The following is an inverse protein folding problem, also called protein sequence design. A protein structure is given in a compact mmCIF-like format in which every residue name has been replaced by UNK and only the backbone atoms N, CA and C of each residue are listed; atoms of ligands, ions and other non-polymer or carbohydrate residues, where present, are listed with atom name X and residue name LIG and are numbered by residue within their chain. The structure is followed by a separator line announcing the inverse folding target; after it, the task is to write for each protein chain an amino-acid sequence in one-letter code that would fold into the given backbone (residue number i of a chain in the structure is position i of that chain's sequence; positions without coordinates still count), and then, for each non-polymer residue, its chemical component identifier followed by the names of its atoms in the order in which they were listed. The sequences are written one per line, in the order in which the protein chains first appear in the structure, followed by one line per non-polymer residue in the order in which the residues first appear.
data_IF_786020456779
#
_entry.id   IF_786020456779
#
_cell.length_a   1.000
_cell.length_b   1.000
_cell.length_c   1.000
_cell.angle_alpha   90.00
_cell.angle_beta   90.00
_cell.angle_gamma   90.00
#
_symmetry.space_group_name_H-M   'P 1'
#
loop_
_entity.id
_entity.type
_entity.pdbx_description
1 polymer ?
#
# COMPACT_ATOMS: atom_id res chain seq x y z
N UNK A 1 4.08 -12.63 -12.61
CA UNK A 1 4.23 -11.67 -11.08
C UNK A 1 4.83 -10.61 -11.39
N UNK A 2 4.17 -9.77 -10.67
CA UNK A 2 5.07 -8.32 -10.28
C UNK A 2 6.08 -8.04 -9.25
N UNK A 3 5.81 -8.97 -8.24
CA UNK A 3 6.63 -8.68 -6.96
C UNK A 3 7.33 -10.08 -6.45
N UNK A 4 8.91 -10.21 -6.34
CA UNK A 4 9.08 -11.43 -5.69
C UNK A 4 9.81 -11.03 -5.22
N UNK A 5 9.56 -11.60 -3.50
CA UNK A 5 10.96 -11.15 -2.37
C UNK A 5 10.89 -12.52 -1.66
N UNK A 6 12.37 -12.99 -1.60
CA UNK A 6 12.66 -14.42 -1.52
C UNK A 6 13.54 -14.34 0.04
N UNK A 7 13.31 -15.17 0.89
CA UNK A 7 14.33 -15.08 2.19
C UNK A 7 15.23 -13.45 2.77
N UNK A 8 13.90 -12.71 2.49
CA UNK A 8 14.66 -11.32 3.09
C UNK A 8 15.01 -11.31 4.14
N UNK A 9 16.12 -10.97 4.81
CA UNK A 9 16.33 -10.46 6.77
C UNK A 9 16.63 -8.84 6.50
N UNK A 10 16.16 -8.77 7.66
CA UNK A 10 16.32 -6.87 7.89
C UNK A 10 16.23 -6.87 9.45
N UNK A 11 17.61 -6.27 9.95
CA UNK A 11 17.70 -5.99 11.23
C UNK A 11 17.87 -4.33 10.95
N UNK A 12 17.74 -4.16 12.16
CA UNK A 12 17.85 -2.16 12.95
C UNK A 12 18.95 -2.64 14.41
N UNK A 13 20.17 -1.94 14.47
CA UNK A 13 21.05 -2.67 15.03
C UNK A 13 20.91 -4.40 15.05
N UNK A 14 20.88 -4.29 16.21
CA UNK A 14 20.11 -6.17 17.16
C UNK A 14 18.98 -6.67 17.14
N UNK A 15 18.37 -5.51 16.55
CA UNK A 15 16.66 -6.26 16.80
C UNK A 15 16.46 -6.35 14.95
N UNK A 16 16.08 -8.19 15.33
CA UNK A 16 15.62 -8.78 13.36
C UNK A 16 14.28 -8.21 13.55
N UNK A 17 13.87 -7.33 12.39
CA UNK A 17 12.63 -7.21 12.01
C UNK A 17 12.32 -7.67 10.92
N UNK A 18 13.02 -8.07 9.92
CA UNK A 18 12.29 -9.44 8.56
C UNK A 18 13.16 -10.12 9.03
N UNK A 19 12.23 -11.59 9.16
CA UNK A 19 13.47 -12.96 9.35
C UNK A 19 12.70 -13.60 8.01
N UNK A 20 13.70 -13.78 7.26
CA UNK A 20 13.93 -14.77 6.05
C UNK A 20 12.35 -14.60 5.53
N UNK A 21 11.68 -13.32 4.94
CA UNK A 21 10.29 -13.54 4.70
C UNK A 21 10.52 -13.61 3.19
N UNK A 22 9.18 -14.02 2.66
CA UNK A 22 9.24 -14.24 1.81
C UNK A 22 7.84 -14.09 1.03
N UNK A 23 7.42 -13.12 0.02
CA UNK A 23 6.10 -12.56 -0.52
C UNK A 23 6.21 -12.94 -1.82
N UNK A 24 5.37 -13.33 -2.31
CA UNK A 24 5.32 -12.78 -4.21
C UNK A 24 3.58 -11.82 -4.23
N UNK A 25 3.98 -11.23 -5.09
CA UNK A 25 2.19 -10.58 -5.72
C UNK A 25 2.26 -10.48 -7.20
N UNK A 26 1.28 -11.22 -7.32
CA UNK A 26 0.81 -11.33 -8.77
C UNK A 26 0.31 -9.91 -9.73
N UNK A 27 0.31 -10.08 -11.30
CA UNK A 27 -0.46 -9.21 -11.84
C UNK A 27 -2.11 -9.13 -11.93
N UNK A 28 -2.50 -7.64 -11.42
CA UNK A 28 -4.34 -7.70 -11.26
C UNK A 28 -4.21 -8.31 -9.75
N UNK A 29 -3.53 -8.28 -8.53
CA UNK A 29 -3.36 -8.91 -7.54
C UNK A 29 -4.20 -7.53 -6.58
N UNK A 30 -4.89 -7.46 -5.60
CA UNK A 30 -4.98 -6.81 -4.60
C UNK A 30 -4.61 -7.19 -3.60
N UNK A 31 -3.13 -7.57 -2.67
CA UNK A 31 -2.62 -8.05 -1.92
C UNK A 31 -2.90 -7.35 -0.34
N UNK A 32 -3.80 -7.95 0.97
CA UNK A 32 -3.43 -7.35 1.58
C UNK A 32 -2.34 -7.55 2.79
N UNK A 33 -1.63 -6.85 3.25
CA UNK A 33 -0.50 -6.95 4.00
C UNK A 33 -1.09 -6.76 5.68
N UNK A 34 -1.28 -7.74 6.21
CA UNK A 34 -2.08 -7.70 7.32
C UNK A 34 -0.94 -8.17 8.93
N UNK A 35 -1.04 -7.16 9.95
CA UNK A 35 -0.17 -7.66 11.06
C UNK A 35 -0.45 -6.28 12.14
N UNK A 36 -0.01 -6.69 13.18
CA UNK A 36 0.00 -5.63 14.40
C UNK A 36 0.73 -4.36 14.36
N UNK A 37 1.28 -3.42 14.70
CA UNK A 37 1.97 -2.80 14.99
C UNK A 37 3.68 -3.27 15.66
N UNK A 38 4.23 -3.02 14.58
CA UNK A 38 5.77 -3.39 14.38
C UNK A 38 6.44 -4.62 14.37
N UNK A 39 4.77 -5.39 13.65
CA UNK A 39 5.27 -6.74 12.47
C UNK A 39 6.22 -6.59 11.76
N UNK A 40 6.58 -5.22 10.81
CA UNK A 40 7.70 -5.02 10.04
C UNK A 40 6.73 -4.66 8.39
N UNK A 41 5.64 -4.29 8.38
CA UNK A 41 5.08 -4.12 7.50
C UNK A 41 5.56 -2.56 6.71
N UNK A 42 5.90 -1.66 7.48
CA UNK A 42 6.59 -0.38 6.58
C UNK A 42 8.09 -0.90 6.45
N UNK A 43 9.01 -1.32 7.57
CA UNK A 43 9.79 -2.31 7.11
C UNK A 43 10.02 -2.64 5.88
N UNK A 44 9.21 -4.08 5.31
CA UNK A 44 9.01 -4.63 3.99
C UNK A 44 9.28 -3.43 2.76
N UNK A 45 7.90 -2.49 2.89
CA UNK A 45 7.87 -1.69 2.12
C UNK A 45 9.47 -0.79 1.72
N UNK A 46 9.96 0.08 2.63
CA UNK A 46 11.00 0.43 2.76
C UNK A 46 11.77 -0.60 2.13
N UNK A 47 12.05 -1.73 2.32
CA UNK A 47 13.08 -2.87 1.70
C UNK A 47 12.88 -2.92 0.39
N UNK A 48 11.06 -3.26 -0.18
CA UNK A 48 10.77 -3.28 -1.16
C UNK A 48 11.07 -2.18 -2.23
N UNK A 49 11.27 -1.21 -1.71
CA UNK A 49 11.37 0.52 -2.91
C UNK A 49 12.51 0.61 -3.06
N UNK A 50 13.90 -0.18 -1.85
CA UNK A 50 15.02 -0.09 -2.38
C UNK A 50 15.69 1.53 -1.07
N UNK A 51 14.76 2.02 -0.61
CA UNK A 51 14.93 2.82 0.58
C UNK A 51 15.69 2.60 1.46
N UNK A 52 15.44 1.18 1.74
CA UNK A 52 16.17 0.46 2.96
C UNK A 52 16.53 -0.56 2.71
N UNK A 53 18.24 -0.87 2.49
CA UNK A 53 19.31 -2.03 2.79
C UNK A 53 18.74 -3.46 3.51
N UNK A 54 18.58 -4.12 3.13
CA UNK A 54 18.61 -5.45 3.75
C UNK A 54 20.09 -6.57 3.84
N UNK A 55 19.81 -7.58 4.69
CA UNK A 55 21.21 -8.15 4.80
C UNK A 55 21.31 -9.35 4.26
N UNK A 56 20.13 -10.39 4.24
CA UNK A 56 20.17 -10.91 2.84
C UNK A 56 18.89 -11.21 2.26
N UNK A 57 18.73 -12.20 1.43
CA UNK A 57 17.52 -12.19 -0.14
C UNK A 57 17.31 -11.65 -1.21
N UNK A 58 16.66 -11.06 -1.71
CA UNK A 58 16.69 -10.75 -3.31
C UNK A 58 14.93 -10.48 -3.08
N UNK A 59 14.95 -9.12 -4.11
CA UNK A 59 13.49 -8.36 -4.27
C UNK A 59 13.51 -7.75 -5.67
N UNK A 60 12.47 -8.40 -6.03
CA UNK A 60 12.64 -8.68 -7.84
C UNK A 60 11.15 -7.46 -7.64
N UNK A 61 10.94 -6.59 -8.55
CA UNK A 61 9.43 -5.83 -8.93
C UNK A 61 9.70 -5.96 -10.35
N UNK A 62 8.58 -6.44 -11.38
CA UNK A 62 8.51 -6.25 -13.17
C UNK A 62 9.37 -6.70 -13.32
N UNK A 63 10.20 -7.97 -13.03
CA UNK A 63 11.34 -9.36 -13.17
C UNK A 63 12.53 -8.47 -12.79
N UNK A 64 13.16 -7.12 -12.77
CA UNK A 64 13.62 -6.59 -12.52
C UNK A 64 14.63 -6.69 -10.97
N UNK A 65 15.81 -6.64 -10.36
CA UNK A 65 16.03 -6.65 -9.02
C UNK A 65 15.76 -5.22 -8.86
N UNK A 66 15.34 -4.80 -7.68
CA UNK A 66 15.48 -3.67 -7.04
C UNK A 66 16.43 -3.26 -6.32
N UNK A 67 16.98 -1.81 -6.36
CA UNK A 67 18.02 -1.19 -5.82
C UNK A 67 17.68 0.49 -5.67
N UNK A 68 18.67 0.89 -5.24
CA UNK A 68 18.50 2.57 -4.78
C UNK A 68 18.24 3.51 -6.06
N UNK A 69 18.87 3.25 -7.00
CA UNK A 69 18.54 3.31 -8.78
C UNK A 69 18.21 3.13 -9.42
N UNK A 70 16.75 2.33 -9.02
CA UNK A 70 16.37 1.22 -10.38
C UNK A 70 14.86 2.30 -10.17
N UNK A 71 15.08 3.30 -11.61
CA UNK A 71 14.19 4.28 -11.95
C UNK A 71 13.64 3.92 -12.96
N UNK A 72 14.12 2.87 -13.94
CA UNK A 72 12.88 2.54 -15.10
C UNK A 72 11.94 1.40 -13.62
N UNK A 73 12.12 1.13 -12.60
CA UNK A 73 11.46 0.00 -12.12
C UNK A 73 10.43 1.35 -11.65
N UNK A 74 10.76 1.92 -11.06
CA UNK A 74 9.94 3.00 -9.39
C UNK A 74 9.05 3.49 -10.78
N UNK A 75 9.58 4.30 -11.48
CA UNK A 75 8.71 5.46 -12.25
C UNK A 75 7.32 4.83 -12.83
N UNK A 76 7.24 3.25 -12.51
CA UNK A 76 5.86 2.53 -12.89
C UNK A 76 5.10 2.01 -11.33
N UNK A 77 5.71 2.70 -10.25
CA UNK A 77 5.01 2.35 -8.75
C UNK A 77 4.57 3.84 -8.20
N UNK A 78 3.57 3.57 -7.50
CA UNK A 78 2.52 4.73 -6.65
C UNK A 78 2.76 4.50 -5.44
N UNK A 79 3.00 5.27 -4.75
CA UNK A 79 3.12 4.82 -3.33
C UNK A 79 2.97 6.18 -2.79
N UNK A 80 2.17 5.56 -1.35
CA UNK A 80 1.55 6.67 -0.23
C UNK A 80 2.27 5.80 0.88
N UNK A 81 2.31 6.48 1.79
CA UNK A 81 3.19 6.25 2.87
C UNK A 81 2.44 6.56 3.83
N UNK A 82 2.84 6.32 4.99
CA UNK A 82 1.73 6.27 6.42
C UNK A 82 2.00 7.87 6.74
N UNK A 83 3.59 8.41 6.39
CA UNK A 83 3.50 9.82 6.56
C UNK A 83 2.67 10.71 5.88
N UNK A 84 2.69 11.88 5.81
CA UNK A 84 2.11 13.03 5.25
C UNK A 84 3.13 13.39 3.76
N UNK A 85 3.15 13.36 2.88
CA UNK A 85 4.11 14.14 1.99
C UNK A 85 3.56 15.26 1.03
N UNK A 86 3.02 15.70 1.39
CA UNK A 86 2.27 17.11 0.71
C UNK A 86 3.37 17.94 0.96
N UNK A 87 3.99 19.17 0.22
CA UNK A 87 3.99 20.59 0.44
C UNK A 87 3.06 21.90 0.65
N UNK A 88 3.46 22.19 1.65
CA UNK A 88 2.22 22.99 2.80
C UNK A 88 2.12 24.59 1.68
N UNK A 89 2.82 24.67 1.03
CA UNK A 89 3.30 25.96 -0.01
C UNK A 89 3.03 25.63 -1.31
N UNK A 90 2.10 24.61 -1.70
CA UNK A 90 1.58 24.30 -2.91
C UNK A 90 -0.39 24.44 -2.76
N UNK A 91 -0.74 24.50 -3.62
CA UNK A 91 -2.67 24.21 -2.99
C UNK A 91 -2.93 22.46 -3.27
N UNK A 92 -3.84 21.94 -3.03
CA UNK A 92 -4.37 20.77 -3.43
C UNK A 92 -4.03 20.61 -5.08
N UNK A 93 -4.23 21.21 -5.89
CA UNK A 93 -4.07 21.09 -7.13
C UNK A 93 -2.83 21.16 -7.63
N UNK A 94 -1.67 22.30 -7.00
CA UNK A 94 -0.30 22.61 -7.58
C UNK A 94 0.03 21.46 -7.04
N UNK A 95 0.10 20.45 -5.39
CA UNK A 95 0.64 19.40 -4.88
C UNK A 95 0.32 18.10 -5.48
N UNK A 96 -0.74 17.86 -6.53
CA UNK A 96 -0.94 16.94 -7.19
C UNK A 96 -0.18 17.20 -8.40
N UNK A 97 -0.28 18.03 -9.35
CA UNK A 97 0.32 18.64 -10.23
C UNK A 97 2.10 18.40 -10.31
N UNK A 98 2.52 18.38 -8.68
CA UNK A 98 3.42 18.59 -9.27
C UNK A 98 4.05 17.03 -8.79
N UNK A 99 3.60 16.22 -8.15
CA UNK A 99 4.22 14.91 -8.39
C UNK A 99 3.25 14.07 -9.55
N UNK A 100 2.52 14.11 -10.17
CA UNK A 100 2.19 14.06 -11.22
C UNK A 100 3.03 14.28 -12.59
N UNK A 101 3.50 15.34 -12.33
CA UNK A 101 4.56 15.79 -13.49
C UNK A 101 5.99 14.84 -13.37
N UNK A 102 6.57 14.34 -12.65
CA UNK A 102 7.18 13.48 -12.75
C UNK A 102 7.37 12.66 -13.66
N UNK A 103 6.41 11.91 -13.89
CA UNK A 103 5.57 11.00 -14.50
C UNK A 103 5.24 10.72 -15.90
N UNK A 104 4.14 12.03 -15.83
CA UNK A 104 3.52 12.54 -17.54
C UNK A 104 3.70 14.24 -17.58
N UNK A 105 4.51 13.87 -18.76
CA UNK A 105 5.21 15.07 -19.38
C UNK A 105 4.03 15.93 -20.59
N UNK A 106 3.26 15.08 -20.75
CA UNK A 106 2.30 15.88 -21.30
C UNK A 106 1.05 16.68 -20.31
N UNK A 107 1.15 17.54 -20.75
CA UNK A 107 0.06 18.58 -19.57
C UNK A 107 -1.27 18.09 -19.81
N UNK A 108 -2.02 18.19 -21.07
CA UNK A 108 -3.43 17.64 -21.29
C UNK A 108 -3.50 16.41 -20.56
N UNK A 109 -2.84 15.03 -20.88
CA UNK A 109 -3.04 13.83 -19.97
C UNK A 109 -3.03 14.29 -18.61
N UNK A 110 -2.14 15.04 -18.23
CA UNK A 110 -1.74 15.25 -16.54
C UNK A 110 -2.86 15.77 -16.21
N UNK A 111 -3.41 16.54 -16.64
CA UNK A 111 -4.68 17.86 -16.15
C UNK A 111 -5.75 16.82 -15.99
N UNK A 112 -5.83 15.68 -17.05
CA UNK A 112 -6.96 14.97 -17.02
C UNK A 112 -6.83 13.72 -16.05
N UNK A 113 -5.43 13.36 -16.03
CA UNK A 113 -5.20 12.21 -14.62
C UNK A 113 -5.77 12.77 -13.35
N UNK A 114 -5.69 14.07 -13.42
CA UNK A 114 -5.51 14.84 -12.16
C UNK A 114 -6.94 15.63 -11.99
N UNK A 115 -7.36 15.62 -12.57
CA UNK A 115 -9.00 15.54 -12.13
C UNK A 115 -9.80 14.12 -11.78
N UNK A 116 -9.19 13.38 -12.56
CA UNK A 116 -10.03 11.97 -12.52
C UNK A 116 -9.73 11.43 -10.61
N UNK A 117 -8.44 11.92 -10.34
CA UNK A 117 -8.09 11.41 -9.12
C UNK A 117 -8.88 12.54 -8.21
N UNK A 118 -9.38 13.68 -8.23
CA UNK A 118 -9.42 14.60 -7.76
C UNK A 118 -10.98 14.38 -6.99
N UNK A 119 -11.72 13.63 -8.25
CA UNK A 119 -12.98 13.42 -8.63
C UNK A 119 -13.40 11.62 -7.52
N UNK A 120 -12.09 11.11 -7.91
CA UNK A 120 -12.12 9.82 -7.35
C UNK A 120 -12.28 9.89 -5.55
N UNK A 121 -11.60 11.19 -5.48
CA UNK A 121 -11.03 10.97 -3.61
C UNK A 121 -11.66 12.49 -2.87
N UNK A 122 -12.76 13.08 -3.88
CA UNK A 122 -13.90 14.30 -3.11
C UNK A 122 -12.95 15.44 -2.71
N UNK A 123 -11.86 15.54 -3.90
CA UNK A 123 -11.41 17.07 -3.55
C UNK A 123 -12.02 18.34 -4.51
N UNK A 124 -12.97 18.27 -5.01
CA UNK A 124 -13.12 19.27 -6.13
C UNK A 124 -13.39 20.28 -5.06
N UNK A 125 -14.01 20.61 -4.09
CA UNK A 125 -14.03 22.03 -3.29
C UNK A 125 -12.74 22.59 -2.72
N UNK A 126 -11.42 21.59 -2.60
CA UNK A 126 -10.49 22.20 -1.70
C UNK A 126 -9.28 22.60 -2.98
N UNK A 127 -9.54 22.31 -4.41
CA UNK A 127 -8.67 22.70 -5.26
C UNK A 127 -7.40 24.07 -5.47
N UNK A 128 -8.12 25.16 -4.99
CA UNK A 128 -7.45 26.38 -4.18
C UNK A 128 -6.94 26.44 -2.69
N UNK A 129 -6.86 25.12 -2.07
CA UNK A 129 -6.73 25.11 -0.41
C UNK A 129 -5.24 24.76 -0.30
N UNK A 130 -4.95 25.56 0.67
CA UNK A 130 -3.08 24.81 1.03
C UNK A 130 -3.88 23.90 2.02
N UNK A 131 -2.86 22.95 1.93
CA UNK A 131 -2.47 22.12 2.75
C UNK A 131 -2.90 22.07 4.40
N UNK A 132 -2.21 22.95 5.49
CA UNK A 132 -2.75 23.65 6.47
C UNK A 132 -3.79 23.98 6.95
N UNK A 133 -4.92 24.13 5.72
CA UNK A 133 -5.96 24.27 6.09
C UNK A 133 -7.20 23.40 5.89
N UNK A 134 -6.40 22.16 5.72
CA UNK A 134 -7.34 21.28 5.32
C UNK A 134 -7.32 20.39 7.07
N UNK A 135 -8.84 19.18 7.12
CA UNK A 135 -8.72 18.40 7.81
C UNK A 135 -7.62 17.65 7.56
N UNK A 136 -7.48 16.41 9.06
CA UNK A 136 -6.33 15.30 8.90
C UNK A 136 -6.79 14.49 7.95
N UNK A 137 -8.34 14.14 7.41
CA UNK A 137 -8.82 13.19 6.47
C UNK A 137 -8.81 13.74 5.20
N UNK A 138 -9.21 14.94 5.26
CA UNK A 138 -8.68 15.90 3.47
C UNK A 138 -7.00 15.88 3.11
N UNK A 139 -6.23 16.23 3.90
CA UNK A 139 -4.85 15.96 4.19
C UNK A 139 -4.40 14.52 3.90
N UNK A 140 -5.03 13.24 4.33
CA UNK A 140 -4.57 12.13 3.58
C UNK A 140 -5.36 11.93 2.33
N UNK A 141 -6.29 12.08 2.04
CA UNK A 141 -6.99 11.95 0.84
C UNK A 141 -5.71 12.42 -0.53
N UNK A 142 -5.58 13.75 -0.08
CA UNK A 142 -4.33 14.83 -0.89
C UNK A 142 -3.22 13.89 -0.99
N UNK A 143 -2.65 13.34 0.35
CA UNK A 143 -1.56 12.29 -0.07
C UNK A 143 -2.06 11.47 -0.57
N UNK A 144 -2.56 10.66 -0.63
CA UNK A 144 -3.08 9.49 -1.48
C UNK A 144 -3.23 9.73 -3.54
N UNK A 145 -3.92 11.19 -3.05
CA UNK A 145 -4.27 11.51 -4.53
C UNK A 145 -2.57 12.08 -5.02
N UNK A 146 -1.58 12.80 -4.54
CA UNK A 146 -0.16 12.34 -5.10
C UNK A 146 0.32 11.47 -5.45
N UNK A 147 0.00 10.17 -4.55
CA UNK A 147 0.71 9.23 -4.51
C UNK A 147 0.28 8.22 -5.79
N UNK A 148 -1.25 8.28 -6.30
CA UNK A 148 -1.70 7.48 -7.17
C UNK A 148 -1.96 8.34 -8.76
N UNK A 149 -2.35 9.53 -8.83
CA UNK A 149 -2.41 10.36 -9.64
C UNK A 149 -1.95 9.76 -11.19
N UNK A 150 -0.76 9.14 -11.33
CA UNK A 150 -0.08 9.07 -12.30
C UNK A 150 -0.55 7.72 -13.12
N UNK A 151 -1.57 7.48 -12.74
CA UNK A 151 -2.46 5.57 -12.38
C UNK A 151 -1.09 4.36 -12.88
N UNK A 152 -0.10 4.15 -11.68
CA UNK A 152 0.95 3.21 -11.67
C UNK A 152 0.16 1.80 -11.95
N UNK A 153 0.97 1.12 -12.84
CA UNK A 153 0.95 -0.10 -12.62
C UNK A 153 1.14 -1.10 -11.19
N UNK A 154 1.95 -0.68 -10.30
CA UNK A 154 1.59 -1.55 -9.38
C UNK A 154 1.65 0.15 -7.81
N UNK A 155 0.84 0.01 -6.96
CA UNK A 155 0.54 0.54 -5.98
C UNK A 155 0.43 0.21 -4.88
N UNK A 156 1.22 1.01 -3.87
CA UNK A 156 1.92 0.20 -2.21
C UNK A 156 1.45 1.64 -1.58
N UNK A 157 0.07 1.22 -0.82
CA UNK A 157 -0.92 1.91 0.37
C UNK A 157 -0.49 1.47 1.52
N UNK A 158 0.69 2.29 2.48
CA UNK A 158 0.91 1.59 3.67
C UNK A 158 0.11 2.64 4.95
N UNK A 159 -0.83 1.76 5.43
CA UNK A 159 -2.03 2.21 6.20
C UNK A 159 -2.82 3.06 5.58
N UNK A 160 -3.59 3.57 4.30
CA UNK A 160 -3.83 4.70 4.05
C UNK A 160 -5.26 5.62 4.49
N UNK A 161 -6.18 4.28 5.31
CA UNK A 161 -7.51 4.81 5.79
C UNK A 161 -7.44 5.05 7.39
N UNK A 162 -6.19 5.61 8.63
CA UNK A 162 -5.47 5.88 9.06
C UNK A 162 -6.66 7.39 9.52
N UNK A 163 -7.19 7.45 10.34
CA UNK A 163 -7.92 8.64 10.59
C UNK A 163 -8.16 9.26 9.53
N UNK A 164 -9.20 8.40 9.25
CA UNK A 164 -10.31 8.60 7.78
C UNK A 164 -11.71 8.18 7.98
N UNK A 165 -12.84 9.05 8.21
CA UNK A 165 -14.35 8.42 8.44
C UNK A 165 -14.58 7.08 7.79
N UNK A 166 -15.68 6.69 8.39
CA UNK A 166 -16.02 5.18 7.62
C UNK A 166 -16.54 5.64 6.16
N UNK A 167 -17.61 6.44 6.11
CA UNK A 167 -18.07 6.78 4.63
C UNK A 167 -17.06 7.11 3.97
N UNK A 168 -16.09 8.20 3.91
CA UNK A 168 -14.65 8.50 3.35
C UNK A 168 -13.72 7.08 2.98
N UNK A 169 -13.59 6.14 3.55
CA UNK A 169 -13.20 5.42 3.89
C UNK A 169 -13.95 4.61 2.45
N UNK A 170 -15.05 4.00 2.75
CA UNK A 170 -15.90 3.42 1.52
C UNK A 170 -15.12 3.63 0.27
N UNK A 171 -15.15 5.07 -0.12
CA UNK A 171 -14.95 5.97 -1.13
C UNK A 171 -13.96 5.36 -1.24
N UNK A 172 -12.73 5.43 -0.68
CA UNK A 172 -11.15 5.18 -1.46
C UNK A 172 -11.23 4.34 -1.38
N UNK A 173 -11.64 2.94 -0.96
CA UNK A 173 -11.78 1.55 -1.26
C UNK A 173 -12.55 1.27 -2.70
N UNK A 174 -13.64 2.05 -2.70
CA UNK A 174 -13.71 1.91 -4.12
C UNK A 174 -12.81 2.42 -5.79
N UNK A 175 -12.64 3.43 -5.17
CA UNK A 175 -11.75 4.18 -6.00
C UNK A 175 -10.26 2.93 -6.30
N UNK A 176 -9.62 2.74 -4.87
CA UNK A 176 -8.50 1.47 -5.20
C UNK A 176 -9.18 0.33 -5.91
N UNK A 177 -10.59 -0.26 -5.51
CA UNK A 177 -10.59 -1.33 -6.50
C UNK A 177 -10.75 -0.85 -8.27
N UNK A 178 -11.53 0.86 -8.30
CA UNK A 178 -11.42 0.49 -9.87
C UNK A 178 -9.89 1.02 -10.19
N UNK A 179 -8.78 1.47 -9.84
CA UNK A 179 -7.85 1.60 -10.29
C UNK A 179 -6.98 0.24 -10.49
N UNK A 180 -7.51 -0.74 -9.64
CA UNK A 180 -7.18 -2.40 -9.80
C UNK A 180 -7.87 -2.97 -11.10
N UNK A 181 -9.30 -2.75 -11.36
CA UNK A 181 -9.92 -2.77 -12.37
C UNK A 181 -9.44 -2.34 -13.74
N UNK A 182 -8.63 -1.05 -13.66
CA UNK A 182 -8.13 -0.49 -14.62
C UNK A 182 -6.23 -1.05 -15.08
N UNK A 183 -6.33 -2.18 -14.61
CA UNK A 183 -5.20 -2.78 -14.59
C UNK A 183 -4.16 -2.44 -13.50
N UNK A 184 -4.23 -1.72 -12.54
CA UNK A 184 -2.93 -1.52 -11.20
C UNK A 184 -3.09 -2.35 -10.38
N UNK A 185 -1.74 -3.39 -9.93
CA UNK A 185 -1.74 -4.12 -8.74
C UNK A 185 -1.21 -3.90 -7.84
N UNK A 186 -1.67 -3.66 -6.38
CA UNK A 186 -2.20 -2.91 -5.02
C UNK A 186 -1.36 -3.97 -4.35
N UNK A 187 -0.52 -3.44 -3.33
CA UNK A 187 -0.13 -3.46 -1.80
C UNK A 187 -0.75 -2.68 -0.69
N UNK A 188 -1.87 -3.24 -0.45
CA UNK A 188 -2.50 -2.72 0.86
C UNK A 188 -2.12 -2.61 2.37
N UNK A 189 -1.93 -2.33 3.14
CA UNK A 189 -1.23 -2.62 4.58
C UNK A 189 -2.30 -1.72 5.47
N UNK A 190 -3.25 -3.19 6.18
CA UNK A 190 -4.10 -2.31 7.20
C UNK A 190 -3.74 -3.45 8.22
N UNK A 191 -3.87 -2.83 9.58
CA UNK A 191 -4.01 -3.47 10.77
C UNK A 191 -5.25 -3.91 10.96
N UNK A 192 -6.54 -3.27 10.39
CA UNK A 192 -8.01 -3.63 10.43
C UNK A 192 -8.21 -4.82 9.91
N UNK A 193 -8.29 -5.70 10.41
CA UNK A 193 -9.26 -6.61 9.05
C UNK A 193 -10.51 -6.63 8.15
N UNK A 194 -11.21 -5.58 8.85
CA UNK A 194 -12.51 -5.36 7.84
C UNK A 194 -11.95 -4.55 6.49
N UNK A 195 -11.14 -3.73 6.48
CA UNK A 195 -10.64 -3.25 5.22
C UNK A 195 -9.81 -4.19 4.67
N UNK A 196 -9.02 -5.00 4.70
CA UNK A 196 -8.99 -5.89 4.45
C UNK A 196 -9.60 -7.06 3.77
N UNK A 197 -10.39 -7.36 4.41
CA UNK A 197 -11.85 -8.26 3.73
C UNK A 197 -12.19 -7.52 3.09
N UNK A 198 -12.77 -6.04 3.25
CA UNK A 198 -13.02 -5.59 2.14
C UNK A 198 -13.08 -5.37 0.85
N UNK A 199 -11.30 -4.85 0.65
CA UNK A 199 -10.81 -4.75 -0.23
C UNK A 199 -10.00 -6.06 -1.09
N UNK A 200 -8.91 -6.88 -0.17
CA UNK A 200 -8.11 -7.37 -0.52
C UNK A 200 -8.55 -8.71 -1.56
N UNK A 201 -8.12 -9.15 -2.49
CA UNK A 201 -7.98 -10.74 -3.07
C UNK A 201 -7.56 -11.38 -2.65
N UNK A 202 -6.19 -11.41 -2.11
CA UNK A 202 -5.21 -12.06 -1.16
C UNK A 202 -4.99 -11.54 -0.21
N UNK A 203 -4.98 -12.38 0.61
CA UNK A 203 -4.66 -11.34 2.39
C UNK A 203 -2.64 -12.27 2.71
N UNK A 204 -2.12 -11.65 3.33
CA UNK A 204 -0.73 -12.02 4.16
C UNK A 204 -0.80 -11.93 5.12
N UNK A 205 -0.42 -12.22 6.38
CA UNK A 205 -0.23 -12.02 7.52
C UNK A 205 0.80 -12.29 8.12
N UNK A 206 1.67 -10.71 7.78
CA UNK A 206 2.78 -10.59 8.61
C UNK A 206 2.80 -10.62 10.26
N UNK A 207 3.71 -11.17 11.30
CA UNK A 207 3.75 -11.50 12.16
C UNK A 207 5.13 -11.69 12.80
N UNK A 208 6.17 -10.59 13.57
CA UNK A 208 7.30 -11.00 14.10
C UNK A 208 8.51 -10.72 12.75
N UNK A 209 8.30 -10.08 11.66
CA UNK A 209 8.80 -9.95 10.34
C UNK A 209 8.83 -11.78 9.51
N UNK A 210 7.92 -12.35 9.63
CA UNK A 210 7.43 -13.36 9.13
C UNK A 210 6.12 -13.43 8.55
N UNK A 211 5.73 -14.20 7.04
CA UNK A 211 4.35 -14.33 6.76
C UNK A 211 3.82 -15.76 7.46
N UNK A 212 3.44 -15.68 8.32
CA UNK A 212 2.49 -17.31 8.98
C UNK A 212 1.79 -17.42 7.92
N UNK A 213 0.69 -16.92 7.93
CA UNK A 213 -0.34 -17.49 6.71
C UNK A 213 -0.26 -16.57 5.72
N UNK A 214 -0.84 -16.86 4.49
CA UNK A 214 -1.84 -16.28 3.15
C UNK A 214 -2.64 -17.39 2.28
N UNK A 215 -3.67 -16.39 1.99
CA UNK A 215 -4.80 -16.88 1.38
C UNK A 215 -5.53 -16.61 0.88
N UNK A 216 -6.82 -16.73 0.42
CA UNK A 216 -7.92 -15.41 -0.07
C UNK A 216 -8.24 -15.51 1.48
N UNK A 217 -9.61 -14.75 1.78
CA UNK A 217 -9.94 -14.58 2.64
C UNK A 217 -11.35 -15.96 3.65
N UNK A 218 -11.43 -16.41 2.37
CA UNK A 218 -12.11 -17.83 2.79
C UNK A 218 -11.55 -18.99 3.08
N UNK A 219 -10.28 -19.11 2.84
CA UNK A 219 -9.15 -19.76 2.97
C UNK A 219 -8.60 -19.39 4.40
N UNK A 220 -8.49 -18.51 5.06
CA UNK A 220 -7.88 -17.47 5.98
C UNK A 220 -9.01 -17.97 7.30
N UNK A 221 -10.28 -17.41 7.28
CA UNK A 221 -11.34 -18.12 8.01
C UNK A 221 -11.21 -19.57 8.04
N UNK A 222 -11.28 -20.26 7.19
CA UNK A 222 -11.18 -21.53 7.39
C UNK A 222 -10.03 -22.65 8.21
N UNK A 223 -9.42 -21.83 8.27
CA UNK A 223 -7.59 -21.81 9.30
C UNK A 223 -8.20 -21.67 10.46
N UNK A 224 -8.80 -20.42 10.88
CA UNK A 224 -9.19 -20.19 12.57
C UNK A 224 -10.53 -20.68 12.69
N UNK A 225 -11.35 -21.21 12.42
CA UNK A 225 -12.71 -21.85 12.92
C UNK A 225 -12.04 -23.22 12.90
N UNK A 226 -10.74 -24.11 12.01
CA UNK A 226 -10.32 -25.33 12.25
C UNK A 226 -9.38 -25.40 13.65
N UNK A 227 -8.60 -24.09 13.95
CA UNK A 227 -7.72 -23.89 15.06
C UNK A 227 -8.59 -23.99 16.85
N UNK A 228 -9.97 -23.16 16.40
CA UNK A 228 -10.17 -23.25 17.75
C UNK A 228 -11.26 -24.35 17.81
N UNK A 229 -11.77 -25.30 16.87
CA UNK A 229 -12.09 -26.30 16.90
C UNK A 229 -10.93 -27.40 17.62
N UNK A 230 -9.96 -27.27 17.35
CA UNK A 230 -9.02 -28.03 18.29
C UNK A 230 -8.34 -27.75 19.47
N UNK A 231 -8.15 -26.68 19.62
CA UNK A 231 -8.02 -26.23 20.95
C UNK A 231 -9.45 -26.01 21.80
N UNK A 232 -10.64 -26.57 21.60
CA UNK A 232 -11.89 -27.21 22.15
C UNK A 232 -12.13 -28.03 22.60
N UNK A 233 -11.23 -29.11 21.83
CA UNK A 233 -11.32 -30.74 22.16
C UNK A 233 -10.00 -30.89 23.11
N UNK A 234 -8.60 -30.06 23.20
CA UNK A 234 -7.80 -30.67 23.81
C UNK A 234 -7.89 -29.77 25.52
N UNK A 235 -8.92 -28.63 25.28
CA UNK A 235 -9.52 -28.84 26.95
C UNK A 235 -10.64 -29.54 27.78
N UNK A 236 -10.93 -30.52 26.87
CA UNK A 236 -12.07 -31.20 27.64
C UNK A 236 -11.71 -32.72 27.47
N UNK A 237 -10.20 -33.07 27.48
CA UNK A 237 -9.79 -34.33 27.56
C UNK A 237 -8.45 -34.00 28.77
#
# INVERSE_FOLDING_TARGET
MIVEAKDVVKRYKEKLVLDHMNLEINEGEILGLLGPNGSGKTTFIKCLLGISNYENGKIKIFDKTMHDKAYEIKKNIGVVMQDIGVYDEFTVYENIDYFCSFYIQDKRLRKELIYDVIEMLQLQDYVKMYPKKLSGGLLRRLNIACGIAHKPKFIILDEPTIAIDVNLRNNIIAGIKKLNKEGSTILYTSHYMEEVEALCTQIAILNQGKIVARGSKEALLGMISVGESINRRDRKS
#
